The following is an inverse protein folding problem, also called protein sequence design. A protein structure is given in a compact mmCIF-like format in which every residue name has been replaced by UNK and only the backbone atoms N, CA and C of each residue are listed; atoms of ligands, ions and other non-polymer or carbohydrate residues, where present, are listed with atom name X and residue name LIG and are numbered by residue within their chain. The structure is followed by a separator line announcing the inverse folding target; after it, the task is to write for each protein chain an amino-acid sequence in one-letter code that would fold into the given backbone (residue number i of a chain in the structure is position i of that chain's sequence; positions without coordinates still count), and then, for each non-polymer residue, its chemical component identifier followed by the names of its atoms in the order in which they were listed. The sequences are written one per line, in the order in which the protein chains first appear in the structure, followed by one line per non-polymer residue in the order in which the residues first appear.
data_IF_468676404531
#
_entry.id   IF_468676404531
#
_cell.length_a   1.000
_cell.length_b   1.000
_cell.length_c   1.000
_cell.angle_alpha   90.00
_cell.angle_beta   90.00
_cell.angle_gamma   90.00
#
_symmetry.space_group_name_H-M   'P 1'
#
loop_
_entity.id
_entity.type
_entity.pdbx_description
1 polymer ?
#
# COMPACT_ATOMS: atom_id res chain seq x y z
N UNK A 1 -19.18 6.61 2.42
CA UNK A 1 -18.69 5.66 2.70
C UNK A 1 -19.19 4.44 2.23
N UNK A 2 -20.13 4.13 2.61
CA UNK A 2 -20.73 3.05 1.85
C UNK A 2 -21.14 2.88 0.50
N UNK A 3 -21.29 4.21 -0.34
CA UNK A 3 -21.37 4.00 -1.83
C UNK A 3 -19.51 3.33 -2.30
N UNK A 4 -18.91 4.15 -1.34
CA UNK A 4 -17.68 3.38 -1.88
C UNK A 4 -16.98 2.78 -1.65
N UNK A 5 -17.53 1.32 -0.70
CA UNK A 5 -17.39 -0.06 -0.33
C UNK A 5 -18.21 -0.69 -1.38
N UNK A 6 -19.25 0.05 -2.04
CA UNK A 6 -20.57 -0.10 -3.44
C UNK A 6 -19.71 -0.85 -4.48
N UNK A 7 -18.73 0.27 -4.52
CA UNK A 7 -18.11 0.70 -5.42
C UNK A 7 -16.93 -0.26 -5.79
N UNK A 8 -16.26 -0.13 -4.71
CA UNK A 8 -15.17 -0.94 -4.60
C UNK A 8 -15.53 -2.74 -4.84
N UNK A 9 -16.74 -3.14 -4.41
CA UNK A 9 -17.60 -4.21 -4.62
C UNK A 9 -17.15 -4.38 -6.23
N UNK A 10 -18.21 -3.47 -6.96
CA UNK A 10 -18.64 -3.61 -8.13
C UNK A 10 -17.11 -3.78 -9.45
N UNK A 11 -16.23 -2.75 -8.62
CA UNK A 11 -14.81 -2.63 -9.38
C UNK A 11 -14.19 -4.36 -9.49
N UNK A 12 -13.96 -4.90 -7.98
CA UNK A 12 -13.50 -6.30 -7.84
C UNK A 12 -14.35 -7.13 -8.31
N UNK A 13 -15.84 -7.46 -8.39
CA UNK A 13 -16.47 -8.39 -9.49
C UNK A 13 -16.14 -8.27 -10.99
N UNK A 14 -16.37 -6.79 -11.71
CA UNK A 14 -16.39 -6.63 -13.29
C UNK A 14 -14.94 -6.61 -13.35
N UNK A 15 -13.96 -5.96 -12.66
CA UNK A 15 -12.39 -5.83 -13.54
C UNK A 15 -11.58 -6.80 -12.81
N UNK A 16 -11.52 -7.74 -11.20
CA UNK A 16 -10.64 -8.39 -10.81
C UNK A 16 -10.94 -10.22 -11.37
N UNK A 17 -12.10 -10.24 -11.13
CA UNK A 17 -13.13 -11.91 -10.78
C UNK A 17 -12.81 -12.68 -12.56
N UNK A 18 -13.09 -11.65 -13.73
CA UNK A 18 -13.02 -12.51 -14.69
C UNK A 18 -11.62 -12.12 -15.13
N UNK A 19 -10.24 -11.85 -14.98
CA UNK A 19 -8.92 -11.97 -15.35
C UNK A 19 -8.35 -13.18 -14.59
N UNK A 20 -8.68 -12.81 -12.99
CA UNK A 20 -8.04 -13.84 -12.31
C UNK A 20 -8.71 -15.33 -12.12
N UNK A 21 -9.83 -15.75 -12.75
CA UNK A 21 -10.40 -17.13 -12.36
C UNK A 21 -10.35 -17.64 -13.90
N UNK A 22 -10.01 -16.88 -15.22
CA UNK A 22 -9.52 -17.37 -16.17
C UNK A 22 -8.40 -18.06 -16.33
N UNK A 23 -7.27 -17.56 -15.49
CA UNK A 23 -6.08 -17.70 -15.05
C UNK A 23 -5.37 -19.29 -14.93
N UNK A 24 -6.42 -19.69 -14.09
CA UNK A 24 -5.98 -21.36 -14.02
C UNK A 24 -6.04 -22.24 -14.85
N UNK A 25 -7.15 -21.73 -16.18
CA UNK A 25 -6.68 -22.92 -17.59
C UNK A 25 -5.84 -22.51 -18.38
N UNK A 26 -5.14 -20.97 -18.50
CA UNK A 26 -3.51 -20.50 -19.36
C UNK A 26 -2.70 -21.39 -18.55
N UNK A 27 -1.27 -21.79 -19.71
CA UNK A 27 -0.14 -22.05 -19.28
C UNK A 27 0.50 -20.81 -18.74
N UNK A 28 1.72 -21.28 -17.57
CA UNK A 28 2.25 -20.25 -16.87
C UNK A 28 3.27 -19.98 -17.84
N UNK A 29 3.59 -18.11 -18.34
CA UNK A 29 4.28 -17.37 -18.78
C UNK A 29 4.80 -16.41 -18.70
N UNK A 30 6.02 -15.97 -18.39
CA UNK A 30 6.47 -14.47 -18.15
C UNK A 30 5.10 -13.29 -18.99
N UNK A 31 5.00 -13.99 -20.06
CA UNK A 31 4.07 -12.33 -20.68
C UNK A 31 2.63 -13.16 -20.13
N UNK A 32 2.36 -13.80 -19.90
CA UNK A 32 0.72 -14.11 -19.12
C UNK A 32 0.98 -13.07 -17.67
N UNK A 33 2.00 -12.75 -17.03
CA UNK A 33 2.29 -12.73 -16.17
C UNK A 33 2.21 -11.27 -16.55
N UNK A 34 2.60 -10.54 -17.08
CA UNK A 34 2.99 -9.08 -17.10
C UNK A 34 2.04 -8.77 -17.43
N UNK A 35 1.42 -9.81 -18.70
CA UNK A 35 0.21 -8.90 -19.39
C UNK A 35 -1.05 -8.44 -17.51
N UNK A 36 -1.24 -9.59 -16.90
CA UNK A 36 -1.71 -10.01 -15.82
C UNK A 36 -1.61 -8.53 -14.70
N UNK A 37 -0.29 -8.49 -14.34
CA UNK A 37 -0.15 -7.55 -13.95
C UNK A 37 -0.63 -6.07 -14.61
N UNK A 38 -0.10 -5.96 -15.72
CA UNK A 38 -0.98 -4.57 -16.43
C UNK A 38 -2.58 -4.48 -16.41
N UNK A 39 -3.07 -5.60 -16.57
CA UNK A 39 -4.84 -5.91 -16.30
C UNK A 39 -5.50 -5.49 -14.79
N UNK A 40 -4.11 -5.82 -13.74
CA UNK A 40 -4.89 -5.09 -12.52
C UNK A 40 -4.01 -4.39 -12.09
N UNK A 41 -3.46 -3.39 -12.63
CA UNK A 41 -2.85 -2.40 -12.45
C UNK A 41 -4.16 -1.33 -12.25
N UNK A 42 -4.78 -1.44 -13.18
CA UNK A 42 -6.34 0.16 -13.18
C UNK A 42 -7.03 -0.11 -12.25
N UNK A 43 -7.79 -1.72 -12.21
CA UNK A 43 -8.31 -1.91 -10.96
C UNK A 43 -7.86 -1.96 -9.51
N UNK A 44 -6.38 -2.07 -9.22
CA UNK A 44 -5.87 -2.01 -8.14
C UNK A 44 -5.20 -0.49 -7.56
N UNK A 45 -5.50 0.65 -8.55
CA UNK A 45 -5.41 2.05 -8.34
C UNK A 45 -6.82 2.23 -7.83
N UNK A 46 -7.75 1.98 -8.76
CA UNK A 46 -9.24 2.69 -8.32
C UNK A 46 -9.55 1.95 -6.78
N UNK A 47 -9.37 0.84 -6.23
CA UNK A 47 -8.97 0.10 -4.99
C UNK A 47 -8.31 0.71 -3.91
N UNK A 48 -7.07 1.02 -4.53
CA UNK A 48 -6.21 2.11 -3.05
C UNK A 48 -6.93 3.58 -2.86
N UNK A 49 -7.59 4.40 -4.84
CA UNK A 49 -7.93 5.54 -4.57
C UNK A 49 -9.00 5.80 -3.46
N UNK A 50 -10.23 4.88 -4.18
CA UNK A 50 -11.31 4.59 -3.59
C UNK A 50 -11.36 3.65 -1.62
N UNK A 51 -10.55 3.52 -1.42
CA UNK A 51 -10.16 2.60 -0.18
C UNK A 51 -9.63 3.79 0.73
N UNK A 52 -8.63 4.49 -0.03
CA UNK A 52 -8.36 6.29 0.91
C UNK A 52 -9.16 7.07 1.01
N UNK A 53 -9.98 7.14 0.22
CA UNK A 53 -11.32 8.40 0.18
C UNK A 53 -12.42 7.19 1.24
N UNK A 54 -12.65 6.54 0.79
CA UNK A 54 -12.94 6.01 1.88
C UNK A 54 -12.93 5.67 3.64
N UNK A 55 -12.06 5.03 4.06
CA UNK A 55 -11.41 5.33 5.12
C UNK A 55 -11.18 6.81 5.85
N UNK A 56 -9.76 7.18 5.24
CA UNK A 56 -8.95 8.06 6.00
C UNK A 56 -9.98 9.38 5.57
N UNK A 57 -10.67 9.55 4.93
CA UNK A 57 -11.77 11.18 4.71
C UNK A 57 -12.99 10.58 4.82
N UNK A 58 -13.92 9.89 4.51
CA UNK A 58 -15.22 9.76 5.28
C UNK A 58 -15.36 8.70 6.24
N UNK A 59 -14.23 8.14 6.32
CA UNK A 59 -14.84 7.30 7.74
C UNK A 59 -14.10 8.48 9.06
N UNK A 60 -12.91 8.54 8.80
CA UNK A 60 -12.67 9.03 9.90
C UNK A 60 -13.16 10.54 10.32
N UNK A 61 -13.49 11.50 9.55
CA UNK A 61 -14.30 12.89 9.57
C UNK A 61 -15.59 12.45 10.38
N UNK A 62 -16.13 10.95 9.63
CA UNK A 62 -17.54 11.28 10.54
C UNK A 62 -17.74 10.34 11.91
N UNK A 63 -16.35 9.94 11.88
CA UNK A 63 -16.03 9.71 13.71
C UNK A 63 -15.59 11.02 14.53
N UNK A 64 -14.71 11.78 13.46
CA UNK A 64 -14.18 12.99 14.33
C UNK A 64 -15.64 13.78 14.68
N UNK A 65 -16.36 14.20 13.35
CA UNK A 65 -18.05 14.85 13.96
C UNK A 65 -18.79 14.37 15.03
N UNK A 66 -18.85 12.84 15.27
CA UNK A 66 -19.60 12.26 15.66
C UNK A 66 -18.74 12.38 17.14
N UNK A 67 -17.49 12.74 17.25
CA UNK A 67 -16.94 12.31 18.75
C UNK A 67 -16.65 14.02 18.94
N UNK A 68 -17.20 14.80 18.04
CA UNK A 68 -16.54 16.44 18.10
C UNK A 68 -15.10 16.79 18.24
N UNK A 69 -14.51 15.93 18.11
CA UNK A 69 -13.39 16.12 17.36
C UNK A 69 -12.67 16.61 16.43
N UNK A 70 -11.91 17.87 17.07
CA UNK A 70 -11.40 19.13 16.03
C UNK A 70 -10.17 18.60 14.97
N UNK A 71 -9.49 18.10 15.74
CA UNK A 71 -8.63 17.83 14.65
C UNK A 71 -8.79 16.90 13.30
N UNK A 72 -8.49 17.28 12.48
CA UNK A 72 -8.86 16.49 11.07
C UNK A 72 -8.41 16.51 10.01
N UNK A 73 -6.62 16.65 10.25
CA UNK A 73 -5.96 16.55 9.30
C UNK A 73 -4.99 15.00 9.00
N UNK A 74 -6.11 14.37 8.83
CA UNK A 74 -6.00 12.52 8.80
C UNK A 74 -4.92 12.12 7.72
N UNK A 75 -4.53 13.12 6.75
CA UNK A 75 -4.06 13.34 5.76
C UNK A 75 -3.15 14.73 5.37
N UNK A 76 -2.51 14.74 4.05
CA UNK A 76 -2.25 15.89 3.40
C UNK A 76 -2.24 15.85 1.89
N UNK A 77 -1.70 16.56 1.12
CA UNK A 77 -1.43 16.57 -0.37
C UNK A 77 -0.72 15.29 -0.91
N UNK A 78 -0.60 14.34 -0.55
CA UNK A 78 0.03 13.51 -0.92
C UNK A 78 0.22 13.21 -2.36
N UNK A 79 -0.93 13.18 -3.21
CA UNK A 79 -0.52 12.99 -4.82
C UNK A 79 0.06 14.02 -5.20
N UNK A 80 0.76 15.18 -4.34
CA UNK A 80 1.41 16.33 -5.61
C UNK A 80 2.56 15.90 -5.21
N UNK A 81 3.21 15.19 -3.47
CA UNK A 81 4.45 14.54 -3.70
C UNK A 81 5.90 14.28 -4.64
N UNK A 82 6.46 14.80 -4.82
CA UNK A 82 7.33 14.48 -5.68
C UNK A 82 8.94 13.44 -4.95
N UNK A 83 8.45 13.00 -3.38
CA UNK A 83 9.09 12.27 -3.25
C UNK A 83 8.81 11.15 -1.99
N UNK A 84 9.45 9.67 -2.40
CA UNK A 84 8.97 8.64 -1.37
C UNK A 84 8.65 9.08 0.14
N UNK A 85 9.68 9.98 0.48
CA UNK A 85 9.75 10.42 2.08
C UNK A 85 8.90 11.26 2.43
N UNK A 86 8.27 11.87 0.91
CA UNK A 86 6.82 12.98 1.76
C UNK A 86 5.81 11.92 1.22
N UNK A 87 5.60 11.89 0.76
CA UNK A 87 4.54 10.23 0.51
C UNK A 87 4.11 9.59 1.69
N UNK A 88 5.12 8.89 2.20
CA UNK A 88 4.63 8.23 3.31
C UNK A 88 4.53 9.17 4.59
N UNK A 89 4.96 10.41 4.21
CA UNK A 89 4.28 11.25 5.92
C UNK A 89 3.04 12.05 5.38
N UNK A 90 2.68 12.22 4.42
CA UNK A 90 1.22 13.09 3.78
C UNK A 90 0.26 11.73 3.23
N UNK A 91 0.75 10.91 3.69
CA UNK A 91 -0.55 9.73 3.02
C UNK A 91 -1.70 9.76 3.96
N UNK A 92 -0.55 8.93 5.36
CA UNK A 92 -1.90 8.68 6.45
C UNK A 92 -1.10 9.54 7.52
N UNK A 93 -1.11 10.52 7.57
CA UNK A 93 -1.19 11.37 8.94
C UNK A 93 -0.76 10.58 10.78
N UNK A 94 -2.21 10.26 10.79
CA UNK A 94 -2.03 9.39 11.98
C UNK A 94 -1.83 8.36 12.17
N UNK A 95 -0.86 7.73 11.44
CA UNK A 95 -0.12 6.25 11.16
C UNK A 95 1.39 6.76 11.54
N UNK A 96 1.69 7.52 10.36
CA UNK A 96 2.80 8.60 10.00
C UNK A 96 3.24 8.94 11.74
N UNK A 97 2.28 9.87 12.40
CA UNK A 97 2.38 10.80 13.48
C UNK A 97 3.01 9.37 14.84
N UNK A 98 2.04 8.27 14.91
CA UNK A 98 2.40 7.47 16.07
C UNK A 98 3.69 7.02 15.40
N UNK A 99 3.97 6.49 14.31
CA UNK A 99 5.53 5.58 14.04
C UNK A 99 6.72 6.87 14.33
N UNK A 100 6.04 8.04 14.08
CA UNK A 100 7.47 8.76 14.22
C UNK A 100 7.14 9.37 15.77
N UNK A 101 6.92 9.36 16.86
CA UNK A 101 6.71 9.80 17.89
C UNK A 101 6.94 8.61 18.70
N UNK A 102 6.46 7.28 18.56
CA UNK A 102 6.38 6.29 20.10
C UNK A 102 7.55 4.89 19.06
N UNK A 103 7.71 5.15 17.80
CA UNK A 103 9.00 3.74 17.09
C UNK A 103 10.17 4.79 16.91
N UNK A 104 9.74 5.59 15.87
CA UNK A 104 11.67 6.55 15.22
C UNK A 104 12.19 6.99 16.27
N UNK A 105 11.34 7.96 17.48
CA UNK A 105 12.10 8.66 18.57
C UNK A 105 12.64 7.68 19.65
N UNK A 106 11.79 6.92 20.08
CA UNK A 106 12.61 5.52 20.56
C UNK A 106 13.74 4.88 20.49
N UNK A 107 13.55 4.22 19.13
CA UNK A 107 14.38 3.91 18.47
C UNK A 107 15.98 4.86 18.50
N UNK A 108 16.01 5.93 18.02
CA UNK A 108 16.94 7.11 17.62
C UNK A 108 17.37 7.26 19.30
N UNK A 109 16.37 7.14 20.50
CA UNK A 109 17.02 7.59 21.39
C UNK A 109 17.71 6.45 22.29
N UNK A 110 17.01 5.08 22.30
CA UNK A 110 18.07 3.64 22.36
C UNK A 110 19.03 3.89 21.26
N UNK A 111 19.42 4.09 20.68
CA UNK A 111 20.57 4.20 19.43
C UNK A 111 21.43 5.02 20.14
N UNK A 112 21.14 5.90 21.39
CA UNK A 112 22.21 7.46 21.06
C UNK A 112 21.98 8.36 20.67
N UNK A 113 20.97 8.12 19.73
CA UNK A 113 21.27 9.51 18.54
C UNK A 113 21.91 9.61 17.08
N UNK A 114 22.84 8.66 17.27
CA UNK A 114 24.05 8.30 16.35
C UNK A 114 23.69 7.82 15.16
N UNK A 115 22.47 6.82 14.96
CA UNK A 115 22.78 5.90 14.04
C UNK A 115 20.97 6.35 13.59
N UNK A 116 20.66 7.24 13.02
CA UNK A 116 19.43 7.85 11.98
C UNK A 116 18.74 6.53 11.00
N UNK A 117 19.59 6.43 10.28
CA UNK A 117 19.70 5.27 9.41
C UNK A 117 18.65 4.08 10.13
N UNK A 118 19.52 3.51 11.10
CA UNK A 118 19.00 2.16 11.76
C UNK A 118 17.85 2.42 12.38
N UNK A 119 17.68 3.34 12.79
CA UNK A 119 16.45 3.95 13.26
C UNK A 119 15.00 4.04 12.24
N UNK A 120 15.26 4.79 11.56
CA UNK A 120 14.55 4.50 9.91
C UNK A 120 14.29 3.30 9.20
N UNK A 121 15.19 2.59 9.21
CA UNK A 121 14.97 1.04 8.61
C UNK A 121 14.31 0.51 9.46
N UNK A 122 14.46 0.43 10.67
CA UNK A 122 13.83 -0.56 11.87
C UNK A 122 12.13 -0.26 11.54
N UNK A 123 11.86 1.16 11.65
CA UNK A 123 10.24 1.77 11.77
C UNK A 123 10.14 1.11 9.94
N UNK A 124 10.59 1.08 9.07
CA UNK A 124 10.15 1.03 8.09
C UNK A 124 9.61 -0.81 8.04
N UNK A 125 10.60 -1.52 8.12
CA UNK A 125 10.75 -2.93 8.43
C UNK A 125 9.67 -3.60 9.56
N UNK A 126 9.08 -2.74 10.53
CA UNK A 126 7.92 -2.55 11.21
C UNK A 126 6.87 -2.95 10.93
N UNK A 127 6.83 -1.42 10.07
CA UNK A 127 5.30 -1.22 9.15
C UNK A 127 5.23 -2.47 8.44
N UNK A 128 6.00 -2.91 7.34
CA UNK A 128 6.21 -3.82 6.44
C UNK A 128 5.62 -4.90 7.08
N UNK A 129 6.21 -5.30 8.01
CA UNK A 129 5.98 -6.81 9.01
C UNK A 129 4.18 -6.66 9.11
N UNK A 130 4.19 -5.61 9.76
CA UNK A 130 2.60 -5.42 10.09
C UNK A 130 1.09 -5.25 9.29
N UNK A 131 1.44 -4.66 8.08
CA UNK A 131 0.65 -4.81 6.67
C UNK A 131 1.14 -6.11 6.36
N UNK A 132 2.09 -7.02 6.44
CA UNK A 132 1.89 -8.66 6.25
C UNK A 132 1.01 -9.27 6.87
N UNK A 133 1.06 -8.73 8.16
CA UNK A 133 0.51 -9.78 9.28
C UNK A 133 -1.45 -9.26 9.37
N UNK A 134 -1.75 -8.27 8.32
CA UNK A 134 -3.03 -8.03 8.08
C UNK A 134 -3.24 -8.56 6.84
N UNK A 135 -2.28 -9.06 5.80
CA UNK A 135 -2.55 -9.41 4.68
C UNK A 135 -3.04 -11.33 5.24
N UNK A 136 -2.08 -11.62 5.65
CA UNK A 136 -2.02 -13.46 6.26
C UNK A 136 -3.49 -13.65 7.14
N UNK A 137 -3.35 -12.59 7.99
CA UNK A 137 -4.68 -13.02 8.74
C UNK A 137 -6.35 -12.59 7.93
N UNK A 138 -6.01 -11.78 6.90
CA UNK A 138 -7.22 -11.69 5.82
C UNK A 138 -7.44 -12.47 5.10
N UNK A 139 -6.03 -12.81 4.67
CA UNK A 139 -6.47 -13.81 3.35
C UNK A 139 -5.97 -15.42 3.71
N UNK A 140 -5.92 -15.27 4.98
CA UNK A 140 -5.57 -16.72 5.30
C UNK A 140 -4.32 -17.77 5.29
N UNK A 141 -3.53 -17.28 4.24
CA UNK A 141 -2.52 -17.68 3.98
C UNK A 141 -1.00 -16.75 4.16
N UNK A 142 0.38 -17.45 4.26
CA UNK A 142 1.67 -16.63 3.89
C UNK A 142 1.80 -16.53 2.33
N UNK A 143 2.27 -15.58 2.12
CA UNK A 143 2.45 -15.13 0.89
C UNK A 143 3.04 -13.51 0.73
N UNK A 144 4.78 -13.59 0.79
CA UNK A 144 4.97 -12.36 1.54
C UNK A 144 5.36 -10.77 0.69
N UNK A 145 4.87 -11.08 -0.33
CA UNK A 145 4.63 -10.05 -1.49
C UNK A 145 5.04 -8.58 -1.00
N UNK A 146 3.79 -8.13 -0.04
CA UNK A 146 3.69 -6.96 0.57
C UNK A 146 4.87 -6.79 1.69
N UNK A 147 5.29 -7.40 2.17
CA UNK A 147 6.77 -7.45 2.81
C UNK A 147 7.94 -6.88 2.17
N UNK A 148 7.82 -7.86 0.75
CA UNK A 148 8.92 -7.44 0.15
C UNK A 148 8.61 -6.60 -0.64
N UNK A 149 7.51 -5.79 -1.04
CA UNK A 149 7.71 -4.42 -2.18
C UNK A 149 7.63 -2.98 -0.73
N UNK A 150 7.62 -3.25 0.40
CA UNK A 150 7.69 -1.77 0.97
C UNK A 150 9.00 -1.75 1.79
N UNK A 151 9.48 -2.95 2.15
CA UNK A 151 10.87 -3.19 2.28
C UNK A 151 12.14 -2.67 1.88
N UNK A 152 11.96 -3.80 0.46
CA UNK A 152 12.90 -3.50 -0.59
C UNK A 152 12.97 -2.16 -1.48
N UNK A 153 11.52 -1.89 -2.02
CA UNK A 153 11.59 -0.99 -3.06
C UNK A 153 11.31 0.50 -2.07
N UNK A 154 10.18 0.25 -1.18
CA UNK A 154 10.17 1.42 -0.46
C UNK A 154 11.26 2.02 0.30
N UNK A 155 12.09 1.67 0.58
CA UNK A 155 13.61 2.10 1.47
C UNK A 155 14.32 2.34 0.32
N UNK A 156 14.21 1.66 -1.22
CA UNK A 156 15.10 1.85 -2.33
C UNK A 156 14.50 3.16 -2.23
N UNK A 157 13.20 3.58 -2.70
CA UNK A 157 12.92 4.32 -3.14
C UNK A 157 12.97 5.72 -2.03
N UNK A 158 12.90 5.68 -0.85
CA UNK A 158 12.87 6.16 0.12
C UNK A 158 14.85 7.39 0.21
N UNK A 159 15.61 6.35 -0.28
CA UNK A 159 16.93 7.32 -0.65
C UNK A 159 16.93 7.68 -1.71
N UNK A 160 16.48 7.09 -2.83
CA UNK A 160 16.75 7.04 -4.39
C UNK A 160 15.66 8.76 -4.71
N UNK A 161 14.65 8.96 -4.17
CA UNK A 161 13.76 9.96 -4.50
C UNK A 161 13.71 10.53 -3.25
N UNK A 162 14.79 11.25 -3.01
CA UNK A 162 14.58 12.33 -1.71
C UNK A 162 14.34 13.32 -1.96
N UNK A 163 13.79 13.89 -0.83
CA UNK A 163 12.94 15.77 -0.89
C UNK A 163 14.22 16.67 -1.47
N UNK A 164 15.45 16.73 -2.05
CA UNK A 164 16.19 17.26 -2.42
C UNK A 164 15.58 17.38 -4.09
N UNK A 165 15.03 16.11 -4.64
CA UNK A 165 14.01 16.62 -6.37
C UNK A 165 13.28 16.87 -5.99
N UNK A 166 13.06 18.33 -6.54
CA UNK A 166 11.46 18.90 -6.66
C UNK A 166 11.17 19.68 -8.35
N UNK A 167 11.37 18.99 -8.85
CA UNK A 167 10.92 18.62 -10.45
C UNK A 167 9.40 18.20 -10.39
N UNK A 168 8.53 18.11 -10.77
CA UNK A 168 7.80 17.50 -11.52
C UNK A 168 7.67 16.47 -11.94
N UNK A 169 8.22 16.37 -12.88
CA UNK A 169 8.83 14.74 -12.86
C UNK A 169 9.18 13.69 -12.01
N UNK A 170 9.69 14.02 -10.93
CA UNK A 170 9.50 13.03 -9.99
C UNK A 170 8.00 12.39 -9.00
N UNK A 171 7.19 13.41 -9.55
CA UNK A 171 6.09 12.96 -9.06
C UNK A 171 5.38 11.87 -10.13
N UNK A 172 5.66 12.41 -11.64
CA UNK A 172 4.94 11.33 -12.87
C UNK A 172 6.41 10.04 -12.19
N UNK A 173 7.68 9.84 -11.80
CA UNK A 173 7.79 8.72 -11.13
C UNK A 173 7.28 8.07 -10.18
N UNK A 174 7.07 8.46 -9.25
CA UNK A 174 6.48 8.33 -7.92
C UNK A 174 5.17 7.94 -8.33
N UNK A 175 4.21 7.97 -9.16
CA UNK A 175 3.12 7.74 -9.36
C UNK A 175 2.98 6.67 -10.27
N UNK A 176 4.25 6.02 -11.53
CA UNK A 176 4.49 5.07 -12.01
C UNK A 176 4.76 3.85 -11.11
N UNK A 177 5.15 4.21 -10.25
CA UNK A 177 5.78 3.05 -9.22
C UNK A 177 4.77 2.81 -8.33
N UNK A 178 4.24 3.95 -8.29
CA UNK A 178 2.42 3.37 -7.18
C UNK A 178 1.76 2.92 -8.30
N UNK A 179 1.58 3.04 -8.90
CA UNK A 179 0.33 2.00 -10.10
C UNK A 179 1.24 0.52 -10.40
N UNK A 180 2.45 0.42 -10.44
CA UNK A 180 2.91 -0.76 -10.94
C UNK A 180 2.78 -1.48 -9.47
N UNK A 181 3.23 -0.89 -8.46
CA UNK A 181 3.41 -1.82 -7.18
C UNK A 181 1.71 -2.13 -6.63
N UNK A 182 0.36 -1.47 -6.86
CA UNK A 182 -0.42 -2.08 -6.80
C UNK A 182 -0.78 -3.11 -7.81
N UNK A 183 -0.55 -3.15 -9.07
CA UNK A 183 -1.20 -3.59 -10.48
C UNK A 183 0.06 -5.44 -9.53
N UNK A 184 1.06 -5.42 -9.21
CA UNK A 184 2.16 -6.48 -8.89
C UNK A 184 1.35 -7.35 -7.59
N UNK A 185 0.36 -6.43 -6.70
CA UNK A 185 -0.50 -6.57 -4.77
C UNK A 185 -1.31 -7.63 -5.92
N UNK A 186 -2.16 -7.00 -6.15
CA UNK A 186 -3.41 -7.47 -6.70
C UNK A 186 -3.09 -8.49 -7.17
N UNK A 187 -2.43 -8.57 -8.40
CA UNK A 187 -1.87 -9.62 -9.34
C UNK A 187 -1.72 -11.14 -8.72
N UNK A 188 -0.59 -11.09 -7.61
CA UNK A 188 -0.49 -11.65 -7.17
C UNK A 188 -0.76 -12.33 -5.94
N UNK A 189 -1.63 -11.23 -4.98
CA UNK A 189 -2.29 -12.08 -4.47
C UNK A 189 -3.42 -12.67 -5.03
N UNK A 190 -4.36 -12.16 -5.87
CA UNK A 190 -5.71 -12.89 -6.60
C UNK A 190 -5.45 -13.95 -6.65
N UNK A 191 -4.15 -14.73 -7.64
CA UNK A 191 -3.38 -15.31 -8.44
C UNK A 191 -3.01 -16.62 -7.35
N UNK A 192 -2.64 -16.09 -6.27
CA UNK A 192 -2.29 -16.93 -5.03
C UNK A 192 -3.36 -17.93 -4.38
N UNK A 193 -4.52 -16.47 -3.93
CA UNK A 193 -6.11 -16.55 -3.66
C UNK A 193 -6.51 -17.87 -4.71
N UNK A 194 -6.90 -17.73 -5.86
CA UNK A 194 -7.26 -18.63 -6.64
C UNK A 194 -6.22 -20.06 -7.15
N UNK A 195 -5.30 -19.61 -7.29
CA UNK A 195 -4.58 -21.27 -6.86
C UNK A 195 -5.32 -21.97 -5.88
N UNK A 196 -5.07 -21.27 -4.54
CA UNK A 196 -5.25 -22.37 -3.24
C UNK A 196 -7.02 -22.91 -3.27
N UNK A 197 -7.82 -21.78 -4.15
CA UNK A 197 -8.90 -22.60 -4.02
C UNK A 197 -9.47 -23.50 -5.24
N UNK A 198 -8.19 -23.88 -6.32
CA UNK A 198 -8.53 -24.37 -7.22
C UNK A 198 -7.55 -25.90 -7.00
N UNK A 199 -6.32 -25.97 -6.01
CA UNK A 199 -5.68 -26.94 -5.74
C UNK A 199 -5.22 -26.74 -4.27
N UNK A 200 -6.51 -27.16 -3.18
CA UNK A 200 -6.50 -27.25 -1.93
C UNK A 200 -5.44 -27.73 -1.00
N UNK A 201 -3.92 -27.69 -0.26
CA UNK A 201 -3.23 -27.83 0.46
C UNK A 201 -4.07 -28.95 1.20
N UNK A 202 -3.94 -30.39 1.08
CA UNK A 202 -4.67 -31.17 1.77
C UNK A 202 -3.76 -31.80 3.72
#
# INVERSE_FOLDING_TARGET
FLGCLFYVYFILVTLCIPVFTNMSKQPFSTKTLVLSIFHATLPGTFVLLLSFFAFLHCWLNAFAEMLRFADRMFYKDWWNSTSFANYYRTWNVVVHDWLYNYMYRDFHWLLNKRFRTVAMLSVFLISAAVHEYVFIVSLGFFYPVMFCLFAIFGVLFNFILNDRRKSPVWNVIMWTFLFIGQGIQVCLYCQEWYAQIHCPLK
#
